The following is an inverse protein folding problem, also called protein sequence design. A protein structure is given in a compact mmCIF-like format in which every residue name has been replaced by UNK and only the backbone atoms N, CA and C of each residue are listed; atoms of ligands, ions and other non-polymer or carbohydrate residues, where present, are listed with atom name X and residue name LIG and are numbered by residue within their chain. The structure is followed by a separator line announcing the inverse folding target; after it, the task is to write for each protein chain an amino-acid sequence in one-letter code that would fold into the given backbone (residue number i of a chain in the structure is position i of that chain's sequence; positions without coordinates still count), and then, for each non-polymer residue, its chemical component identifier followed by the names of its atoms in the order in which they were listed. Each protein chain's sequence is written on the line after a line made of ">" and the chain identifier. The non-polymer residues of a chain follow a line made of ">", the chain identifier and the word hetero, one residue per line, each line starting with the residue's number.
data_IF_927201300478
#
_entry.id   IF_927201300478
#
_cell.length_a   1.000
_cell.length_b   1.000
_cell.length_c   1.000
_cell.angle_alpha   90.00
_cell.angle_beta   90.00
_cell.angle_gamma   90.00
#
_symmetry.space_group_name_H-M   'P 1'
#
loop_
_entity.id
_entity.type
_entity.pdbx_description
1 polymer ?
#
# COMPACT_ATOMS: atom_id res chain seq x y z
N UNK A 1 -22.69 -4.45 -3.63
CA UNK A 1 -22.07 -3.23 -3.20
C UNK A 1 -23.11 -2.66 -2.31
N UNK A 2 -22.71 -1.70 -1.20
CA UNK A 2 -23.74 -1.34 -0.33
C UNK A 2 -24.23 -0.03 -1.76
N UNK A 3 -25.54 0.53 -1.47
CA UNK A 3 -25.94 1.54 -1.98
C UNK A 3 -25.73 2.72 -0.95
N UNK A 4 -24.85 3.99 -1.26
CA UNK A 4 -24.83 5.43 -0.78
C UNK A 4 -26.40 5.24 -0.93
N UNK A 5 -26.44 5.84 0.53
CA UNK A 5 -27.51 6.62 0.34
C UNK A 5 -27.96 7.76 -0.22
N UNK A 6 -29.41 7.69 -0.48
CA UNK A 6 -29.97 8.86 -1.40
C UNK A 6 -29.55 10.32 -1.67
N UNK A 7 -28.84 10.61 -0.32
CA UNK A 7 -28.06 11.85 -0.13
C UNK A 7 -26.15 11.88 0.12
N UNK A 8 -25.85 10.49 -0.73
CA UNK A 8 -24.32 10.80 -0.78
C UNK A 8 -23.78 10.33 -2.07
N UNK A 9 -23.53 11.24 -2.82
CA UNK A 9 -22.91 10.67 -3.91
C UNK A 9 -21.49 10.24 -3.78
N UNK A 10 -20.97 9.00 -4.37
CA UNK A 10 -20.26 8.01 -4.88
C UNK A 10 -19.00 8.79 -5.53
N UNK A 11 -18.15 9.36 -5.17
CA UNK A 11 -16.92 9.41 -5.79
C UNK A 11 -15.88 8.71 -4.97
N UNK A 12 -14.85 8.10 -5.90
CA UNK A 12 -13.06 7.64 -5.80
C UNK A 12 -12.41 8.96 -4.80
N UNK A 13 -11.31 8.20 -3.87
CA UNK A 13 -10.91 9.22 -3.16
C UNK A 13 -10.37 10.22 -3.42
N UNK A 14 -9.27 10.02 -4.68
CA UNK A 14 -8.55 11.19 -5.12
C UNK A 14 -8.90 10.82 -7.06
N UNK A 15 -8.77 11.62 -7.60
CA UNK A 15 -8.62 11.86 -9.22
C UNK A 15 -7.54 11.01 -9.52
N UNK A 16 -6.57 10.75 -8.95
CA UNK A 16 -5.42 10.10 -9.62
C UNK A 16 -5.30 8.92 -8.43
N UNK A 17 -4.34 8.00 -8.57
CA UNK A 17 -4.09 6.60 -7.84
C UNK A 17 -3.66 7.14 -6.63
N UNK A 18 -4.18 7.04 -5.15
CA UNK A 18 -4.06 7.17 -4.14
C UNK A 18 -2.96 6.53 -3.59
N UNK A 19 -1.93 7.06 -2.88
CA UNK A 19 -0.28 6.65 -2.04
C UNK A 19 -0.95 6.49 -0.48
N UNK A 20 -1.39 5.16 -0.54
CA UNK A 20 -1.79 4.36 1.19
C UNK A 20 -0.42 4.70 2.07
N UNK A 21 -0.91 5.79 3.14
CA UNK A 21 0.28 6.26 3.79
C UNK A 21 0.40 5.51 5.31
N UNK A 22 -0.99 5.10 5.54
CA UNK A 22 -1.67 4.97 7.14
C UNK A 22 -2.88 4.53 6.76
N UNK A 23 -3.21 3.09 7.74
CA UNK A 23 -4.64 2.53 7.93
C UNK A 23 -4.50 2.04 9.21
N UNK A 24 -5.78 2.71 9.77
CA UNK A 24 -6.20 1.64 10.95
C UNK A 24 -7.42 0.85 11.03
N UNK A 25 -7.19 -0.38 11.71
CA UNK A 25 -8.53 -1.12 11.71
C UNK A 25 -9.18 -1.63 13.01
N UNK A 26 -10.61 -1.43 13.24
CA UNK A 26 -10.98 -1.85 15.07
C UNK A 26 -10.40 -2.69 15.23
N UNK A 27 -9.69 -2.92 16.26
CA UNK A 27 -8.64 -4.35 16.91
C UNK A 27 -7.82 -4.78 16.62
N UNK A 28 -6.93 -3.93 15.59
CA UNK A 28 -5.54 -4.37 14.71
C UNK A 28 -4.96 -3.67 15.82
N UNK A 29 -3.62 -4.37 15.75
CA UNK A 29 -2.32 -3.58 16.56
C UNK A 29 -2.19 -2.09 15.65
N UNK A 30 -1.41 -1.44 16.72
CA UNK A 30 -1.26 -0.01 15.91
C UNK A 30 0.16 0.33 15.10
N UNK A 31 0.32 0.75 13.84
CA UNK A 31 1.42 0.76 13.07
C UNK A 31 2.21 1.83 13.47
N UNK A 32 3.30 1.31 14.34
CA UNK A 32 4.08 2.63 14.91
C UNK A 32 5.17 2.70 13.65
N UNK A 33 5.76 3.58 13.08
CA UNK A 33 7.22 3.84 11.54
C UNK A 33 8.11 3.46 12.97
N UNK A 34 9.52 2.97 12.07
CA UNK A 34 10.66 2.47 12.71
C UNK A 34 11.03 3.91 13.10
N UNK A 35 12.24 3.92 14.06
CA UNK A 35 12.69 4.88 14.70
C UNK A 35 13.51 6.30 13.16
N UNK A 36 13.53 6.63 13.21
CA UNK A 36 14.06 7.62 11.87
C UNK A 36 13.59 7.47 10.33
N UNK A 37 12.22 6.69 10.48
CA UNK A 37 11.69 6.65 9.19
C UNK A 37 10.39 7.31 8.97
N UNK A 38 9.87 7.92 7.70
CA UNK A 38 8.71 8.64 7.52
C UNK A 38 8.33 8.70 5.70
N UNK A 39 7.40 9.38 6.05
CA UNK A 39 6.74 9.29 5.03
C UNK A 39 6.90 11.01 3.76
N UNK A 40 7.47 10.97 2.70
CA UNK A 40 7.91 12.57 2.19
C UNK A 40 7.10 12.49 1.79
N UNK A 41 5.93 13.98 2.05
CA UNK A 41 5.07 14.89 1.47
C UNK A 41 5.31 15.98 1.00
N UNK A 42 4.17 16.59 0.16
CA UNK A 42 4.33 18.39 0.02
C UNK A 42 5.32 18.31 -1.44
N UNK A 43 6.01 19.62 -1.47
CA UNK A 43 7.02 19.69 -2.22
C UNK A 43 7.14 19.29 -3.89
N UNK A 44 7.94 18.83 -3.91
CA UNK A 44 8.14 18.11 -5.15
C UNK A 44 7.75 16.79 -5.66
N UNK A 45 6.59 16.27 -4.35
CA UNK A 45 6.42 14.83 -4.17
C UNK A 45 4.75 14.73 -5.14
N UNK A 46 4.42 13.70 -5.71
CA UNK A 46 3.25 13.37 -6.29
C UNK A 46 2.32 13.51 -4.69
N UNK A 47 2.26 13.65 -3.39
CA UNK A 47 1.72 13.62 -2.43
C UNK A 47 1.58 15.44 -2.07
N UNK A 48 0.08 15.84 -2.58
CA UNK A 48 0.25 17.18 -2.24
C UNK A 48 -1.02 17.44 -1.36
N UNK A 49 -1.52 16.32 -1.63
CA UNK A 49 -2.81 16.54 -0.61
C UNK A 49 -2.92 15.13 0.52
N UNK A 50 -3.59 15.19 1.78
CA UNK A 50 -3.80 13.74 2.47
C UNK A 50 -5.35 13.92 2.35
N UNK A 51 -5.72 12.87 2.10
CA UNK A 51 -7.39 12.57 2.46
C UNK A 51 -7.46 11.31 3.54
N UNK A 52 -8.51 12.00 4.41
CA UNK A 52 -9.03 10.36 5.32
C UNK A 52 -10.12 10.06 4.82
N UNK A 53 -10.19 8.70 4.98
CA UNK A 53 -11.76 7.86 4.65
C UNK A 53 -11.55 6.93 5.90
N UNK A 54 -12.73 7.60 6.39
CA UNK A 54 -13.48 6.92 7.40
C UNK A 54 -14.21 5.72 7.43
N UNK A 55 -14.39 4.81 7.99
CA UNK A 55 -15.35 3.56 7.48
C UNK A 55 -16.38 3.26 8.48
N UNK A 56 -18.12 3.76 8.51
CA UNK A 56 -18.50 3.74 9.73
C UNK A 56 -19.37 2.60 9.29
N UNK A 57 -19.59 1.50 10.19
CA UNK A 57 -20.46 0.54 10.69
C UNK A 57 -22.10 1.18 10.75
N UNK A 58 -21.69 1.82 11.58
CA UNK A 58 -23.87 2.47 11.33
C UNK A 58 -24.13 3.53 11.56
N UNK A 59 -24.72 4.57 11.12
CA UNK A 59 -24.80 5.71 10.73
C UNK A 59 -24.83 6.62 12.33
N UNK A 60 -23.58 7.35 12.28
CA UNK A 60 -23.54 8.41 13.25
C UNK A 60 -24.12 9.61 13.60
N UNK A 61 -23.90 10.12 14.96
CA UNK A 61 -24.46 11.80 15.19
C UNK A 61 -23.06 12.50 14.88
N UNK A 62 -23.54 13.39 15.17
CA UNK A 62 -21.79 14.48 14.96
C UNK A 62 -21.13 13.59 15.46
N UNK A 63 -19.95 13.40 14.94
CA UNK A 63 -18.33 12.98 14.89
C UNK A 63 -17.38 13.80 14.50
N UNK A 64 -16.18 13.21 15.43
CA UNK A 64 -15.07 13.93 14.99
C UNK A 64 -13.93 13.44 14.75
N UNK A 65 -14.08 12.14 14.32
CA UNK A 65 -12.65 10.84 14.05
C UNK A 65 -12.18 11.74 13.25
N UNK A 66 -10.93 11.46 13.29
CA UNK A 66 -9.50 11.71 12.52
C UNK A 66 -8.39 10.97 13.36
N UNK A 67 -7.02 11.40 12.44
CA UNK A 67 -5.78 11.46 12.52
C UNK A 67 -4.99 12.08 13.11
N UNK A 68 -4.28 11.93 14.18
CA UNK A 68 -3.24 13.27 14.35
C UNK A 68 -1.58 12.96 13.50
N UNK A 69 -1.40 13.48 12.83
CA UNK A 69 0.05 14.18 12.20
C UNK A 69 1.12 14.54 12.79
N UNK A 70 2.10 13.31 13.05
CA UNK A 70 3.39 14.00 13.41
C UNK A 70 4.33 14.22 12.26
N UNK A 71 4.67 15.65 12.04
CA UNK A 71 5.38 15.99 11.26
C UNK A 71 6.08 16.63 11.53
N UNK A 72 7.37 17.04 10.39
CA UNK A 72 8.62 17.59 10.39
C UNK A 72 9.32 18.19 9.19
N UNK A 73 10.25 19.20 8.97
CA UNK A 73 10.52 19.93 8.01
C UNK A 73 11.94 18.84 7.94
N UNK A 74 12.77 18.53 8.96
CA UNK A 74 13.86 17.75 9.22
C UNK A 74 13.80 16.46 8.42
N UNK A 75 14.91 16.44 7.28
CA UNK A 75 15.12 14.87 6.68
C UNK A 75 15.31 14.13 7.31
N UNK A 76 14.38 12.52 7.09
CA UNK A 76 14.38 11.80 8.04
C UNK A 76 15.67 10.80 7.39
N UNK A 77 16.11 9.48 8.22
CA UNK A 77 16.88 9.10 7.84
C UNK A 77 16.70 7.69 6.49
N UNK A 78 15.66 7.47 7.06
CA UNK A 78 15.19 6.42 6.01
C UNK A 78 13.74 7.03 5.23
N UNK A 79 13.11 6.49 4.13
CA UNK A 79 11.96 7.35 3.39
C UNK A 79 10.83 5.95 3.79
N UNK A 80 9.57 6.22 4.20
CA UNK A 80 8.63 5.20 3.74
C UNK A 80 7.91 4.92 2.07
N UNK A 81 7.37 4.41 1.95
CA UNK A 81 6.79 3.88 1.19
C UNK A 81 6.16 2.48 1.06
N UNK A 82 5.14 2.90 0.02
CA UNK A 82 3.91 1.48 -0.72
C UNK A 82 4.15 0.58 -1.13
N UNK A 83 4.44 -0.30 -1.87
CA UNK A 83 4.64 -0.69 -2.66
C UNK A 83 3.06 -2.06 -2.86
N UNK A 84 2.41 -1.27 -3.88
CA UNK A 84 1.27 -2.12 -4.18
C UNK A 84 1.11 -3.14 -4.81
N UNK A 85 0.40 -4.31 -4.55
CA UNK A 85 0.57 -5.39 -5.27
C UNK A 85 -0.67 -5.82 -5.85
N UNK A 86 -1.67 -5.51 -6.79
CA UNK A 86 -2.56 -6.23 -7.12
C UNK A 86 -2.51 -6.93 -7.87
N UNK A 87 -3.54 -7.74 -8.32
CA UNK A 87 -3.67 -9.13 -8.99
C UNK A 87 -5.93 -9.52 -9.11
N UNK A 88 -6.01 -9.56 -10.16
CA UNK A 88 -7.58 -9.83 -10.41
C UNK A 88 -7.68 -10.66 -11.17
N UNK A 89 -9.01 -11.50 -11.40
CA UNK A 89 -9.20 -12.64 -12.06
C UNK A 89 -10.57 -13.08 -12.18
N UNK A 90 -11.35 -14.15 -12.89
CA UNK A 90 -12.34 -14.62 -12.86
C UNK A 90 -12.54 -15.58 -11.96
N UNK A 91 -13.37 -15.65 -11.04
CA UNK A 91 -13.76 -16.70 -10.08
C UNK A 91 -15.51 -17.41 -10.22
N UNK A 92 -15.32 -18.87 -11.18
CA UNK A 92 -16.27 -19.10 -10.85
C UNK A 92 -17.49 -19.76 -10.02
N UNK A 93 -19.07 -19.58 -10.03
CA UNK A 93 -19.47 -20.04 -9.14
C UNK A 93 -18.76 -21.79 -8.58
N UNK A 94 -18.57 -21.71 -7.04
CA UNK A 94 -18.66 -23.26 -6.72
C UNK A 94 -17.10 -23.80 -6.71
N UNK A 95 -16.32 -22.45 -6.97
CA UNK A 95 -14.54 -23.08 -7.67
C UNK A 95 -14.02 -22.51 -6.60
N UNK A 96 -12.45 -22.62 -6.20
CA UNK A 96 -12.04 -22.78 -5.77
C UNK A 96 -10.43 -21.99 -7.15
N UNK A 97 -10.04 -20.99 -6.67
CA UNK A 97 -9.24 -20.13 -7.68
C UNK A 97 -7.87 -19.53 -6.75
N UNK A 98 -6.66 -19.04 -7.69
CA UNK A 98 -5.41 -18.31 -7.39
C UNK A 98 -5.20 -17.33 -7.79
N UNK A 99 -4.97 -16.28 -7.18
CA UNK A 99 -4.49 -15.38 -8.30
C UNK A 99 -3.38 -14.84 -7.61
N UNK A 100 -2.32 -14.24 -8.68
CA UNK A 100 -0.87 -14.35 -8.06
C UNK A 100 -0.34 -13.21 -8.69
N UNK A 101 0.75 -12.58 -8.56
CA UNK A 101 1.06 -11.22 -8.94
C UNK A 101 2.81 -11.21 -8.46
N UNK A 102 3.59 -10.95 -9.58
CA UNK A 102 5.20 -11.00 -9.39
C UNK A 102 5.75 -10.15 -10.12
N UNK A 103 6.31 -9.22 -9.64
CA UNK A 103 7.46 -8.05 -9.99
C UNK A 103 8.71 -8.20 -9.52
N UNK A 104 9.83 -8.05 -10.85
CA UNK A 104 11.23 -8.11 -10.42
C UNK A 104 11.68 -6.02 -10.05
N UNK A 105 11.67 -6.08 -9.01
CA UNK A 105 12.29 -4.79 -8.76
C UNK A 105 13.60 -4.43 -9.08
N UNK A 106 13.72 -3.73 -9.95
CA UNK A 106 15.51 -3.67 -10.93
C UNK A 106 15.46 -1.71 -10.50
N UNK A 107 15.41 -1.25 -9.66
CA UNK A 107 16.08 -0.48 -8.53
C UNK A 107 17.45 -0.30 -7.82
N UNK A 108 17.82 0.67 -7.70
CA UNK A 108 19.09 0.61 -6.94
C UNK A 108 18.84 1.30 -5.65
N UNK A 109 18.26 0.41 -5.14
CA UNK A 109 17.74 0.50 -3.56
C UNK A 109 17.51 -0.32 -3.10
N UNK A 110 17.84 -0.38 -1.81
CA UNK A 110 17.47 -1.21 -0.60
C UNK A 110 16.32 -0.83 -0.14
N UNK A 111 15.23 -2.02 0.08
CA UNK A 111 14.04 -2.05 0.74
C UNK A 111 13.96 -2.68 1.74
N UNK A 112 13.64 -2.46 2.85
CA UNK A 112 13.24 -2.72 4.05
C UNK A 112 12.10 -3.26 4.07
N UNK A 113 10.75 -4.54 3.82
CA UNK A 113 9.36 -4.20 4.49
C UNK A 113 9.16 -4.54 5.96
N UNK A 114 8.39 -3.64 6.41
CA UNK A 114 8.35 -3.75 7.92
C UNK A 114 6.41 -4.00 8.21
N UNK A 115 5.72 -3.58 7.27
CA UNK A 115 4.42 -3.91 7.26
C UNK A 115 3.45 -4.22 6.34
N UNK A 116 2.83 -5.18 6.35
CA UNK A 116 1.39 -5.74 5.22
C UNK A 116 0.74 -5.20 5.47
N UNK A 117 -0.02 -5.30 5.10
CA UNK A 117 -1.91 -5.29 4.15
C UNK A 117 -2.54 -5.59 3.64
N UNK A 118 -3.25 -6.95 3.71
CA UNK A 118 -3.80 -7.77 2.96
C UNK A 118 -5.31 -6.66 2.46
N UNK A 119 -6.08 -6.78 1.56
CA UNK A 119 -7.55 -6.35 1.33
C UNK A 119 -7.70 -7.47 -0.29
N UNK A 120 -8.64 -8.00 0.19
CA UNK A 120 -9.96 -8.78 -0.54
C UNK A 120 -11.67 -8.16 -0.66
N UNK A 121 -12.09 -8.51 -1.11
CA UNK A 121 -13.90 -8.79 -0.74
C UNK A 121 -13.98 -9.86 -0.18
N UNK A 122 -15.02 -10.25 -0.24
CA UNK A 122 -15.95 -11.10 0.42
C UNK A 122 -15.28 -12.57 0.13
N UNK A 123 -14.93 -12.80 -1.25
CA UNK A 123 -14.69 -13.67 -1.52
C UNK A 123 -13.02 -14.42 -1.52
N UNK A 124 -12.39 -13.71 -0.69
CA UNK A 124 -10.60 -13.62 -0.27
C UNK A 124 -10.62 -15.40 0.83
N UNK A 125 -10.08 -15.90 1.01
CA UNK A 125 -9.78 -16.35 1.87
C UNK A 125 -8.25 -16.62 2.47
N UNK A 126 -7.21 -16.36 2.23
CA UNK A 126 -5.90 -16.45 2.11
C UNK A 126 -5.04 -15.45 1.21
N UNK A 127 -4.38 -14.73 1.93
CA UNK A 127 -3.61 -13.67 0.94
C UNK A 127 -2.08 -13.91 1.69
N UNK A 128 -0.94 -14.01 0.72
CA UNK A 128 0.30 -14.75 1.06
C UNK A 128 1.33 -13.21 0.54
N UNK A 129 2.19 -13.04 1.29
CA UNK A 129 3.34 -12.16 0.05
C UNK A 129 4.73 -12.81 0.44
N UNK A 130 6.09 -12.76 -0.68
CA UNK A 130 6.86 -13.73 -0.46
C UNK A 130 8.09 -12.73 -1.24
N UNK A 131 8.81 -12.34 -0.58
CA UNK A 131 10.37 -11.56 -1.65
C UNK A 131 11.19 -13.36 -1.81
N UNK A 132 11.01 -12.80 -3.13
CA UNK A 132 12.38 -14.15 -3.50
C UNK A 132 13.78 -13.21 -4.20
N UNK A 133 14.88 -13.24 -3.15
CA UNK A 133 16.13 -12.66 -4.17
C UNK A 133 17.01 -13.87 -5.06
N UNK A 134 16.67 -13.60 -6.17
CA UNK A 134 17.27 -14.06 -7.32
C UNK A 134 18.62 -13.96 -7.38
N UNK A 135 19.50 -15.54 -7.09
CA UNK A 135 20.63 -15.73 -7.06
C UNK A 135 21.36 -15.69 -8.32
N UNK A 136 21.43 -14.47 -9.25
CA UNK A 136 21.70 -14.09 -10.02
C UNK A 136 22.95 -13.24 -9.89
N UNK A 137 23.87 -13.15 -9.20
CA UNK A 137 25.16 -12.88 -9.07
C UNK A 137 26.02 -13.67 -9.68
N UNK A 138 25.58 -14.43 -10.20
CA UNK A 138 26.82 -15.04 -11.43
C UNK A 138 27.21 -13.19 -11.97
N UNK A 139 28.12 -13.62 -11.75
CA UNK A 139 29.31 -12.26 -12.50
C UNK A 139 29.65 -13.01 -13.54
N UNK A 140 29.23 -12.16 -14.93
CA UNK A 140 29.59 -12.65 -16.38
C UNK A 140 30.89 -11.83 -15.95
N UNK A 141 32.10 -12.75 -16.05
CA UNK A 141 33.31 -11.60 -16.09
C UNK A 141 33.40 -10.66 -17.16
N UNK A 142 33.93 -9.51 -17.34
CA UNK A 142 34.52 -8.75 -18.16
C UNK A 142 35.68 -9.18 -18.99
N UNK A 143 34.83 -10.38 -19.97
CA UNK A 143 36.06 -10.92 -20.96
C UNK A 143 35.26 -11.61 -21.98
N UNK A 144 34.79 -10.86 -23.12
CA UNK A 144 36.20 -10.40 -23.73
C UNK A 144 35.48 -9.32 -24.85
N UNK A 145 36.70 -7.58 -24.70
CA UNK A 145 37.45 -7.56 -26.07
C UNK A 145 37.34 -8.49 -27.06
N UNK A 146 36.43 -8.43 -27.81
CA UNK A 146 36.55 -9.13 -29.39
C UNK A 146 36.34 -8.12 -30.87
N UNK A 147 37.48 -7.44 -31.25
CA UNK A 147 37.41 -6.42 -32.46
C UNK A 147 36.10 -6.18 -33.68
#
# INVERSE_FOLDING_TARGET
>A
MTTAGPDFERAPTCSDEPNILYAWGRDAPELHLPKGVGFKVGGDTGIQYIVLQVHYMTRLGPDYSGVAIESTVEPMEKRASTLLMVTGGTLPPNARETFETACVIDEDIEMHPFAFRPHTHRHGEMVSFCIFFSPTNYYLPPSLKRS
#
